data_IF_593267470233
#
_entry.id   IF_593267470233
#
_cell.length_a   1.000
_cell.length_b   1.000
_cell.length_c   1.000
_cell.angle_alpha   90.00
_cell.angle_beta   90.00
_cell.angle_gamma   90.00
#
_symmetry.space_group_name_H-M   'P 1'
#
loop_
_entity.id
_entity.type
_entity.pdbx_description
1 polymer ?
#
# COMPACT_ATOMS: atom_id res chain seq x y z
N UNK A 1 0.64 7.68 -19.08
CA UNK A 1 0.92 7.45 -18.81
C UNK A 1 1.15 6.44 -18.47
N UNK A 2 1.61 5.76 -18.30
CA UNK A 2 1.25 4.29 -17.84
C UNK A 2 1.94 4.40 -16.66
N UNK A 3 1.18 3.84 -16.00
CA UNK A 3 1.28 3.35 -14.40
C UNK A 3 2.71 2.48 -14.51
N UNK A 4 3.59 3.30 -14.43
CA UNK A 4 4.56 2.21 -13.96
C UNK A 4 4.64 1.04 -13.03
N UNK A 5 3.61 1.59 -12.32
CA UNK A 5 3.91 1.01 -10.40
C UNK A 5 3.50 -0.13 -11.16
N UNK A 6 2.00 -0.65 -11.74
CA UNK A 6 1.84 -1.36 -12.33
C UNK A 6 2.49 -2.83 -13.06
N UNK A 7 2.33 -4.02 -12.03
CA UNK A 7 3.57 -4.65 -12.41
C UNK A 7 2.77 -6.26 -13.59
N UNK A 8 1.68 -5.75 -13.52
CA UNK A 8 1.26 -7.40 -14.25
C UNK A 8 -0.37 -7.99 -13.75
N UNK A 9 -0.73 -8.80 -14.03
CA UNK A 9 -1.27 -9.34 -14.11
C UNK A 9 -1.41 -11.24 -13.17
N UNK A 10 -1.97 -11.51 -12.01
CA UNK A 10 -2.29 -12.57 -11.93
C UNK A 10 -3.53 -13.11 -11.99
N UNK A 11 -3.83 -14.67 -12.13
CA UNK A 11 -4.72 -15.42 -12.06
C UNK A 11 -5.26 -16.11 -10.80
N UNK A 12 -6.09 -15.89 -9.84
CA UNK A 12 -5.83 -16.18 -8.71
C UNK A 12 -7.18 -16.91 -8.47
N UNK A 13 -7.30 -18.23 -8.63
CA UNK A 13 -8.31 -18.91 -8.71
C UNK A 13 -10.00 -18.27 -9.28
N UNK A 14 -9.09 -18.22 -10.46
CA UNK A 14 -10.10 -17.64 -11.61
C UNK A 14 -10.44 -16.28 -11.85
N UNK A 15 -9.79 -15.42 -11.01
CA UNK A 15 -10.18 -14.01 -11.03
C UNK A 15 -8.90 -12.90 -11.31
N UNK A 16 -8.77 -12.61 -12.17
CA UNK A 16 -7.91 -12.22 -12.34
C UNK A 16 -7.69 -10.59 -11.64
N UNK A 17 -6.24 -10.66 -11.26
CA UNK A 17 -5.98 -9.58 -9.98
C UNK A 17 -5.13 -8.79 -10.78
N UNK A 18 -5.02 -7.21 -10.80
CA UNK A 18 -3.62 -6.73 -11.07
C UNK A 18 -3.13 -6.27 -10.44
N UNK A 19 -1.53 -6.58 -10.00
CA UNK A 19 -0.31 -6.52 -9.66
C UNK A 19 0.48 -4.90 -9.43
N UNK A 20 0.34 -4.81 -8.58
CA UNK A 20 0.94 -3.18 -8.16
C UNK A 20 2.18 -3.38 -7.47
N UNK A 21 2.95 -2.55 -7.78
CA UNK A 21 4.08 -2.38 -6.66
C UNK A 21 4.06 -1.18 -5.78
N UNK A 22 3.86 -1.11 -4.71
CA UNK A 22 4.27 0.13 -3.40
C UNK A 22 4.99 0.96 -3.72
N UNK A 23 5.96 0.11 -3.85
CA UNK A 23 7.53 1.26 -3.90
C UNK A 23 7.27 2.01 -4.86
N UNK A 24 6.67 1.76 -6.03
CA UNK A 24 6.49 2.76 -7.42
C UNK A 24 6.10 3.47 -7.22
N UNK A 25 4.57 3.39 -6.66
CA UNK A 25 3.22 3.79 -6.47
C UNK A 25 3.78 5.19 -5.29
N UNK A 26 4.64 5.08 -4.98
CA UNK A 26 5.31 6.08 -3.69
C UNK A 26 6.45 6.50 -3.89
N UNK A 27 6.97 6.04 -5.07
CA UNK A 27 7.85 6.98 -5.81
C UNK A 27 9.40 6.79 -5.18
N UNK A 28 9.41 5.44 -4.42
CA UNK A 28 10.63 4.63 -4.33
C UNK A 28 11.34 3.75 -5.40
N UNK A 29 12.78 3.18 -5.04
CA UNK A 29 13.56 2.16 -5.87
C UNK A 29 12.12 1.51 -6.33
N UNK A 30 12.05 0.22 -7.72
CA UNK A 30 11.44 -0.64 -7.84
C UNK A 30 12.07 -1.38 -7.32
N UNK A 31 11.43 -3.14 -6.85
CA UNK A 31 11.42 -3.69 -6.06
C UNK A 31 12.73 -4.63 -6.12
N UNK A 32 12.86 -5.37 -5.54
CA UNK A 32 14.09 -6.17 -5.51
C UNK A 32 13.28 -7.54 -5.22
N UNK A 33 13.11 -8.68 -5.68
CA UNK A 33 12.24 -9.67 -5.05
C UNK A 33 13.58 -10.47 -4.36
N UNK A 34 12.99 -10.81 -3.31
CA UNK A 34 13.67 -11.53 -2.57
C UNK A 34 12.87 -13.00 -2.12
N UNK A 35 13.25 -13.83 -1.20
CA UNK A 35 12.57 -14.91 -0.51
C UNK A 35 11.56 -14.65 0.45
N UNK A 36 11.66 -13.33 0.70
CA UNK A 36 10.57 -12.66 1.70
C UNK A 36 9.59 -11.55 0.89
N UNK A 37 9.69 -11.57 -0.49
CA UNK A 37 8.74 -10.67 -1.33
C UNK A 37 7.23 -11.58 -0.85
N UNK A 38 6.15 -10.58 -0.79
CA UNK A 38 4.80 -10.93 -0.89
C UNK A 38 3.94 -10.16 -1.96
N UNK A 39 3.03 -10.88 -1.53
CA UNK A 39 1.83 -9.99 -2.82
C UNK A 39 0.45 -9.68 -2.18
N UNK A 40 0.24 -9.21 -1.76
CA UNK A 40 -0.99 -8.73 -0.35
C UNK A 40 -2.23 -8.76 -1.43
N UNK A 41 -2.93 -9.70 -1.41
CA UNK A 41 -4.40 -8.84 -2.11
C UNK A 41 -5.42 -8.02 -1.24
N UNK A 42 -5.97 -7.24 -1.71
CA UNK A 42 -6.69 -6.14 -0.96
C UNK A 42 -7.73 -6.55 -1.74
N UNK A 43 -8.56 -6.58 -0.88
CA UNK A 43 -10.27 -6.75 -1.68
C UNK A 43 -11.07 -5.45 -1.42
N UNK A 44 -11.29 -4.51 -2.33
CA UNK A 44 -11.68 -3.33 -2.40
C UNK A 44 -12.88 -3.26 -2.79
N UNK A 45 -14.01 -2.80 -1.71
CA UNK A 45 -15.77 -2.87 -2.15
C UNK A 45 -15.72 -1.79 -3.46
N UNK A 46 -16.58 -2.75 -4.54
CA UNK A 46 -16.61 -1.56 -5.24
C UNK A 46 -16.20 -1.86 -6.16
N UNK A 47 -14.71 -2.46 -6.49
CA UNK A 47 -13.35 -2.41 -7.11
C UNK A 47 -12.91 -3.76 -7.29
N UNK A 48 -13.29 -4.54 -6.35
CA UNK A 48 -12.65 -5.77 -7.06
C UNK A 48 -11.12 -6.47 -6.26
N UNK A 49 -10.34 -6.47 -6.29
CA UNK A 49 -9.00 -7.31 -6.10
C UNK A 49 -8.01 -7.04 -6.64
N UNK A 50 -7.06 -6.11 -5.79
CA UNK A 50 -5.59 -5.76 -6.52
C UNK A 50 -4.34 -6.03 -5.57
N UNK A 51 -3.40 -6.58 -6.14
CA UNK A 51 -2.34 -7.08 -5.51
C UNK A 51 -1.58 -6.08 -5.49
N UNK A 52 -0.81 -6.27 -3.95
CA UNK A 52 0.31 -5.44 -4.14
C UNK A 52 1.40 -6.20 -3.44
N UNK A 53 2.75 -5.84 -4.16
CA UNK A 53 4.21 -5.89 -3.70
C UNK A 53 4.78 -5.43 -2.58
N UNK A 54 5.54 -5.95 -1.41
CA UNK A 54 5.68 -5.47 -0.66
C UNK A 54 7.16 -6.02 -0.16
N UNK A 55 7.97 -5.78 0.43
CA UNK A 55 9.16 -6.63 0.87
C UNK A 55 9.00 -7.73 1.30
N UNK A 56 8.17 -7.13 2.85
CA UNK A 56 8.08 -8.13 3.31
C UNK A 56 6.79 -8.14 4.29
N UNK A 57 6.16 -9.32 4.62
CA UNK A 57 5.21 -9.16 5.85
C UNK A 57 5.66 -9.39 7.04
N UNK A 58 5.22 -8.71 7.94
CA UNK A 58 6.25 -8.47 9.72
C UNK A 58 5.10 -9.50 10.64
N UNK A 59 4.35 -8.81 10.49
CA UNK A 59 3.16 -9.54 11.82
C UNK A 59 1.86 -8.12 11.52
N UNK A 60 0.88 -9.22 12.10
CA UNK A 60 -0.11 -8.30 12.30
C UNK A 60 -0.21 -8.09 13.96
N UNK A 61 -0.64 -6.44 13.83
CA UNK A 61 -0.78 -5.97 15.07
C UNK A 61 -1.64 -5.33 15.43
N UNK A 62 -2.54 -5.10 17.01
CA UNK A 62 -3.93 -4.19 17.02
C UNK A 62 -3.55 -3.19 17.93
N UNK A 63 -4.47 -2.35 16.80
CA UNK A 63 -4.02 -1.11 17.55
C UNK A 63 -5.22 -0.30 18.16
N UNK A 64 -5.23 0.25 19.34
CA UNK A 64 -6.80 0.70 19.39
C UNK A 64 -6.62 2.30 19.01
N UNK A 65 -7.43 3.02 19.18
CA UNK A 65 -7.81 4.80 18.94
C UNK A 65 -6.57 5.36 19.30
N UNK A 66 -6.26 5.13 20.34
CA UNK A 66 -5.36 5.73 20.84
C UNK A 66 -4.25 5.44 20.72
N UNK A 67 -3.84 4.41 20.15
CA UNK A 67 -2.45 4.33 19.97
C UNK A 67 -1.86 4.65 17.90
N UNK A 68 -3.23 5.60 17.80
CA UNK A 68 -2.98 5.92 16.25
C UNK A 68 -3.16 7.37 16.79
N UNK A 69 -2.52 7.89 15.55
CA UNK A 69 -2.48 9.19 15.59
C UNK A 69 -2.36 9.47 13.95
N UNK A 70 -3.59 10.62 14.02
CA UNK A 70 -3.93 11.07 12.82
C UNK A 70 -2.78 11.64 12.28
N UNK A 71 -2.16 12.21 11.21
CA UNK A 71 -1.96 13.07 10.49
C UNK A 71 -1.89 13.46 8.92
N UNK A 72 -3.00 13.96 9.03
CA UNK A 72 -3.91 14.84 8.40
C UNK A 72 -3.13 16.13 7.90
N UNK A 73 -1.97 16.28 8.24
CA UNK A 73 -1.68 17.69 8.32
C UNK A 73 -0.83 18.05 7.09
N UNK A 74 -1.02 18.93 6.25
CA UNK A 74 0.26 19.24 5.41
C UNK A 74 1.07 18.50 5.36
N UNK A 75 1.05 17.57 4.53
CA UNK A 75 1.86 16.93 3.78
C UNK A 75 2.11 17.74 2.42
N UNK A 76 3.60 17.62 2.36
CA UNK A 76 4.06 18.46 1.35
C UNK A 76 5.12 17.43 0.27
N UNK A 77 4.96 16.37 0.75
CA UNK A 77 5.51 14.87 0.01
C UNK A 77 4.63 14.52 -1.17
N UNK A 78 4.54 13.78 -1.83
CA UNK A 78 3.53 13.04 -2.69
C UNK A 78 3.59 11.99 -2.20
N UNK A 79 3.94 11.27 -1.39
CA UNK A 79 3.86 10.07 -1.03
C UNK A 79 3.21 9.90 0.71
N UNK A 80 3.74 11.31 0.94
CA UNK A 80 2.57 11.42 2.18
C UNK A 80 1.67 11.48 2.29
N UNK A 81 0.69 11.64 0.49
CA UNK A 81 -0.34 11.57 0.63
C UNK A 81 -1.59 10.23 0.90
N UNK A 82 -0.15 9.32 1.10
CA UNK A 82 -0.91 7.97 1.37
C UNK A 82 -1.22 7.34 2.37
N UNK A 83 -0.39 8.29 3.48
CA UNK A 83 -0.28 8.38 4.70
C UNK A 83 -1.60 8.66 5.55
N UNK A 84 -2.09 8.18 6.21
CA UNK A 84 -3.42 8.98 6.85
C UNK A 84 -3.13 8.57 8.43
N UNK A 85 -2.05 8.02 8.93
CA UNK A 85 -2.11 7.96 10.38
C UNK A 85 -0.58 7.53 10.73
N UNK A 86 -0.49 7.45 11.62
CA UNK A 86 0.39 6.50 12.42
C UNK A 86 0.64 6.11 13.87
N UNK A 87 0.38 4.31 13.93
CA UNK A 87 0.44 4.16 15.10
C UNK A 87 1.56 3.34 15.99
N UNK A 88 1.21 3.59 17.41
CA UNK A 88 2.42 3.07 17.81
C UNK A 88 2.45 1.54 18.51
N UNK A 89 2.88 0.95 18.34
CA UNK A 89 3.17 -0.67 18.72
C UNK A 89 4.47 -0.53 19.64
N UNK A 90 4.38 -0.90 21.17
CA UNK A 90 5.45 -0.57 21.87
C UNK A 90 6.47 0.95 21.58
N UNK A 91 7.72 0.43 21.04
CA UNK A 91 8.48 1.24 20.75
C UNK A 91 8.49 1.55 18.49
N UNK A 92 7.85 0.99 18.40
CA UNK A 92 7.75 0.66 17.10
C UNK A 92 6.56 1.82 16.84
N UNK A 93 7.17 2.70 15.41
CA UNK A 93 5.55 3.51 14.75
C UNK A 93 5.87 3.15 13.50
N UNK A 94 4.44 2.88 13.46
CA UNK A 94 3.60 2.24 11.92
C UNK A 94 3.55 3.85 11.03
N UNK A 95 3.65 3.66 10.02
CA UNK A 95 3.11 4.18 9.19
C UNK A 95 1.51 3.49 8.71
N UNK A 96 0.10 4.14 8.87
CA UNK A 96 -1.15 3.58 8.06
C UNK A 96 -1.44 4.27 6.85
N UNK A 97 -1.62 3.76 5.91
CA UNK A 97 -1.83 3.76 4.66
C UNK A 97 -3.58 4.15 4.19
N UNK A 98 -3.57 4.96 3.74
CA UNK A 98 -5.16 5.33 3.24
C UNK A 98 -5.21 4.71 2.09
N UNK A 99 -6.17 3.19 1.95
CA UNK A 99 -6.31 2.13 0.97
C UNK A 99 -6.77 2.85 -0.34
N UNK A 100 -7.90 4.17 0.33
CA UNK A 100 -8.77 4.88 -1.45
C UNK A 100 -7.51 5.44 -1.94
N UNK A 101 -7.06 5.65 -1.57
CA UNK A 101 -5.40 7.26 -1.99
C UNK A 101 -4.65 6.02 -2.93
N UNK A 102 -4.43 4.96 -2.71
CA UNK A 102 -3.29 3.94 -2.64
C UNK A 102 -3.90 3.36 -4.45
N UNK A 103 -5.22 3.04 -4.35
CA UNK A 103 -5.47 2.67 -5.13
C UNK A 103 -6.30 3.95 -6.74
N UNK A 104 -6.16 4.84 -6.29
CA UNK A 104 -7.06 5.58 -6.96
C UNK A 104 -6.35 6.17 -7.94
N UNK A 105 -6.64 6.16 -9.29
CA UNK A 105 -5.84 6.19 -10.64
C UNK A 105 -5.94 7.24 -11.18
N UNK A 106 -6.57 8.43 -10.40
CA UNK A 106 -6.65 9.59 -10.68
C UNK A 106 -4.99 10.75 -9.71
N UNK A 107 -5.09 9.93 -9.09
CA UNK A 107 -3.78 10.72 -8.48
C UNK A 107 -2.47 11.08 -9.41
N UNK A 108 -2.68 10.09 -10.80
CA UNK A 108 -1.45 10.08 -12.00
C UNK A 108 -1.73 11.26 -12.74
N UNK A 109 -2.91 11.94 -13.16
CA UNK A 109 -2.92 12.83 -13.82
C UNK A 109 -1.89 13.92 -13.85
#
# INVERSE_FOLDING_TARGET
RDREYFKGIINLRGEIVPVMSIRLKMGLEDDTFTSASRIIILKIEDKGSLGVIVDEVCEVVNLSEDQIENNNINSNHVKDTFINGIGTSGDQLISLFEINAIVDEKDNT
#
